data_IF_829625869227
#
_entry.id   IF_829625869227
#
_cell.length_a   1.000
_cell.length_b   1.000
_cell.length_c   1.000
_cell.angle_alpha   90.00
_cell.angle_beta   90.00
_cell.angle_gamma   90.00
#
_symmetry.space_group_name_H-M   'P 1'
#
loop_
_entity.id
_entity.type
_entity.pdbx_description
1 polymer ?
#
# COMPACT_ATOMS: atom_id res chain seq x y z
N UNK A 1 -9.84 18.92 -44.33
CA UNK A 1 -9.25 17.48 -43.86
C UNK A 1 -7.79 18.09 -43.12
N UNK A 2 -7.85 18.39 -41.70
CA UNK A 2 -6.91 18.04 -40.71
C UNK A 2 -7.53 17.34 -39.81
N UNK A 3 -7.14 16.04 -39.46
CA UNK A 3 -7.53 15.10 -38.43
C UNK A 3 -6.39 15.48 -37.84
N UNK A 4 -7.03 16.15 -36.47
CA UNK A 4 -5.82 16.50 -35.21
C UNK A 4 -6.02 14.78 -34.58
N UNK A 5 -4.78 14.31 -34.86
CA UNK A 5 -4.63 12.94 -34.01
C UNK A 5 -4.33 13.45 -32.58
N UNK A 6 -5.20 13.67 -31.28
CA UNK A 6 -5.06 13.59 -30.17
C UNK A 6 -4.66 12.05 -29.73
N UNK A 7 -3.66 11.54 -30.01
CA UNK A 7 -3.12 10.07 -29.41
C UNK A 7 -2.78 10.71 -27.40
N UNK A 8 -3.86 10.48 -26.81
CA UNK A 8 -3.98 10.92 -25.39
C UNK A 8 -2.86 9.37 -24.70
N UNK A 9 -2.01 9.67 -24.10
CA UNK A 9 -0.73 9.07 -23.25
C UNK A 9 -1.14 8.86 -21.75
N UNK A 10 -2.00 7.67 -21.64
CA UNK A 10 -2.84 6.81 -20.84
C UNK A 10 -1.33 6.57 -20.25
N UNK A 11 -0.43 7.04 -19.00
CA UNK A 11 0.17 6.81 -18.39
C UNK A 11 -0.21 5.57 -17.42
N UNK A 12 -0.20 4.62 -17.64
CA UNK A 12 -0.63 3.34 -16.98
C UNK A 12 0.57 3.36 -15.69
N UNK A 13 0.05 4.00 -14.12
CA UNK A 13 0.78 4.15 -13.48
C UNK A 13 0.56 2.93 -12.49
N UNK A 14 1.64 1.65 -12.48
CA UNK A 14 1.30 0.63 -11.83
C UNK A 14 1.28 0.70 -10.34
N UNK A 15 -0.24 0.80 -9.80
CA UNK A 15 0.14 0.86 -8.55
C UNK A 15 0.82 -0.45 -7.39
N UNK A 16 1.58 0.35 -6.88
CA UNK A 16 2.47 -1.21 -6.25
C UNK A 16 2.35 -1.31 -4.39
N UNK A 17 1.24 -0.24 -4.33
CA UNK A 17 0.02 -0.61 -3.47
C UNK A 17 -1.46 -1.23 -3.85
N UNK A 18 -1.97 -1.83 -2.26
CA UNK A 18 -3.25 -2.63 -3.09
C UNK A 18 -4.42 -1.10 -2.45
N UNK A 19 -3.60 -0.34 -1.80
CA UNK A 19 -4.56 0.71 -1.02
C UNK A 19 -4.93 -0.11 -0.06
N UNK A 20 -6.15 1.19 1.01
CA UNK A 20 -6.53 0.74 2.32
C UNK A 20 -7.41 -0.45 1.65
N UNK A 21 -7.88 -1.29 2.20
CA UNK A 21 -8.88 -2.14 1.87
C UNK A 21 -9.68 -2.69 3.04
N UNK A 22 -11.51 -2.89 3.06
CA UNK A 22 -12.29 -3.22 4.28
C UNK A 22 -11.71 -4.92 4.37
N UNK A 23 -11.72 -5.60 5.65
CA UNK A 23 -11.56 -7.04 5.64
C UNK A 23 -12.48 -7.60 6.57
N UNK A 24 -13.30 -6.64 7.12
CA UNK A 24 -14.25 -7.26 8.28
C UNK A 24 -14.58 -6.12 9.17
N UNK A 25 -15.40 -6.46 10.01
CA UNK A 25 -15.92 -5.61 11.20
C UNK A 25 -14.55 -4.51 11.93
N UNK A 26 -14.42 -3.02 11.47
CA UNK A 26 -13.73 -2.46 11.74
C UNK A 26 -12.42 -2.74 11.55
N UNK A 27 -11.73 -3.45 10.20
CA UNK A 27 -10.87 -4.15 10.45
C UNK A 27 -10.43 -3.61 8.84
N UNK A 28 -9.26 -3.01 8.28
CA UNK A 28 -8.70 -3.00 7.12
C UNK A 28 -7.51 -3.98 6.80
N UNK A 29 -7.00 -3.67 5.77
CA UNK A 29 -5.84 -4.49 5.44
C UNK A 29 -4.93 -3.23 4.18
N UNK A 30 -3.88 -3.16 4.15
CA UNK A 30 -2.84 -2.59 3.12
C UNK A 30 -1.88 -3.55 3.49
N UNK A 31 -1.19 -3.81 1.97
CA UNK A 31 -0.41 -4.41 1.09
C UNK A 31 0.33 -3.49 0.20
N UNK A 32 1.88 -3.82 0.05
CA UNK A 32 2.62 -2.88 -0.85
C UNK A 32 3.89 -4.32 -1.24
N UNK A 33 4.14 -4.40 -2.26
CA UNK A 33 5.19 -5.13 -2.57
C UNK A 33 6.25 -4.14 -3.35
N UNK A 34 7.74 -4.71 -3.61
CA UNK A 34 8.62 -4.09 -4.10
C UNK A 34 8.95 -3.63 -5.35
N UNK A 35 9.22 -2.28 -5.58
CA UNK A 35 9.04 -2.02 -7.41
C UNK A 35 10.45 -3.02 -8.04
N UNK A 36 11.26 -2.99 -7.13
CA UNK A 36 12.58 -3.39 -7.61
C UNK A 36 12.57 -4.65 -7.29
N UNK A 37 13.88 -6.01 -7.62
CA UNK A 37 14.28 -7.00 -7.51
C UNK A 37 15.45 -6.45 -6.06
N UNK A 38 15.89 -7.05 -5.10
CA UNK A 38 16.17 -6.77 -4.33
C UNK A 38 16.74 -7.50 -3.37
N UNK A 39 17.34 -7.68 -2.52
CA UNK A 39 17.62 -8.64 -1.14
C UNK A 39 17.27 -7.62 0.71
N UNK A 40 16.45 -8.93 1.04
CA UNK A 40 16.05 -8.61 2.34
C UNK A 40 14.89 -7.57 2.45
N UNK A 41 14.66 -6.58 3.64
CA UNK A 41 13.13 -5.86 3.87
C UNK A 41 13.22 -4.67 2.91
N UNK A 42 12.19 -4.25 2.88
CA UNK A 42 12.33 -2.82 2.11
C UNK A 42 11.61 -2.14 2.95
N UNK A 43 12.48 -1.16 4.15
CA UNK A 43 11.69 -0.55 4.88
C UNK A 43 10.91 0.75 4.42
N UNK A 44 11.05 1.12 3.29
CA UNK A 44 10.65 2.27 2.42
C UNK A 44 8.66 1.70 2.50
N UNK A 45 8.70 0.67 2.03
CA UNK A 45 7.35 -0.12 1.68
C UNK A 45 7.05 -0.31 2.98
N UNK A 46 7.49 -0.79 3.95
CA UNK A 46 7.10 -0.63 5.38
C UNK A 46 6.29 0.14 5.69
N UNK A 47 7.56 1.35 5.35
CA UNK A 47 6.93 2.92 6.46
C UNK A 47 6.16 3.17 5.55
N UNK A 48 5.75 3.10 4.14
CA UNK A 48 4.72 3.43 3.46
C UNK A 48 3.28 2.51 3.87
N UNK A 49 3.43 1.73 4.24
CA UNK A 49 1.72 0.46 4.35
C UNK A 49 1.48 1.66 6.23
N UNK A 50 2.47 2.04 6.80
CA UNK A 50 2.26 2.62 7.89
C UNK A 50 1.21 3.70 7.76
N UNK A 51 1.98 4.50 6.96
CA UNK A 51 2.34 6.31 6.71
C UNK A 51 0.60 5.92 6.06
N UNK A 52 -0.19 5.10 5.14
CA UNK A 52 -1.24 5.16 4.91
C UNK A 52 -2.14 4.75 5.42
N UNK A 53 -2.40 3.55 5.71
CA UNK A 53 -2.76 3.49 7.43
C UNK A 53 -3.47 4.53 8.40
N UNK A 54 -2.55 5.40 9.06
CA UNK A 54 -2.78 6.07 9.85
C UNK A 54 -3.38 7.39 9.40
N UNK A 55 -2.89 7.41 7.35
CA UNK A 55 -3.90 9.09 7.49
C UNK A 55 -5.51 8.10 7.33
N UNK A 56 -5.19 7.31 6.67
CA UNK A 56 -6.84 6.51 6.66
C UNK A 56 -7.88 6.49 8.05
N UNK A 57 -7.07 6.43 9.03
CA UNK A 57 -7.66 6.71 10.40
C UNK A 57 -8.10 8.24 10.57
N UNK A 58 -7.06 8.87 10.34
CA UNK A 58 -6.89 10.20 10.46
C UNK A 58 -7.71 11.11 10.17
N UNK A 59 -8.25 10.65 9.10
CA UNK A 59 -9.24 10.92 8.08
C UNK A 59 -10.81 11.22 8.84
N UNK A 60 -11.13 10.50 9.52
CA UNK A 60 -11.96 10.07 10.45
C UNK A 60 -11.89 10.67 11.80
N UNK A 61 -10.46 10.97 12.20
CA UNK A 61 -10.58 11.51 13.64
C UNK A 61 -10.35 10.19 14.58
N UNK A 62 -9.96 9.53 14.44
CA UNK A 62 -9.68 7.78 14.69
C UNK A 62 -7.66 7.97 14.75
N UNK A 63 -7.53 7.01 15.71
CA UNK A 63 -6.23 6.63 16.01
C UNK A 63 -6.07 4.96 15.09
N UNK A 64 -4.92 4.64 14.60
CA UNK A 64 -4.68 3.61 14.34
C UNK A 64 -3.71 2.81 14.88
N UNK A 65 -5.10 1.29 15.30
CA UNK A 65 -4.50 0.26 16.09
C UNK A 65 -3.56 -0.79 15.33
N UNK A 66 -2.61 -1.51 15.07
CA UNK A 66 -2.24 -2.33 14.60
C UNK A 66 -2.75 -3.43 14.82
N UNK A 67 -3.24 -4.61 13.95
CA UNK A 67 -3.68 -6.09 14.38
C UNK A 67 -2.13 -7.05 14.08
N UNK A 68 -2.00 -6.79 12.96
CA UNK A 68 -1.49 -7.87 12.68
C UNK A 68 -0.10 -7.17 11.22
N UNK A 69 0.96 -7.46 11.37
CA UNK A 69 2.30 -7.01 10.50
C UNK A 69 3.26 -8.10 9.90
N UNK A 70 2.98 -8.77 7.76
CA UNK A 70 4.08 -9.54 7.96
C UNK A 70 4.62 -8.80 6.89
N UNK A 71 5.78 -9.05 6.89
CA UNK A 71 7.23 -8.62 6.48
C UNK A 71 7.61 -9.63 5.31
N UNK A 72 7.65 -9.40 4.47
CA UNK A 72 8.15 -10.45 3.38
C UNK A 72 9.55 -10.23 2.81
N UNK A 73 10.30 -10.37 3.30
CA UNK A 73 12.13 -10.04 2.56
C UNK A 73 11.78 -10.16 1.12
N UNK A 74 12.76 -9.53 0.15
CA UNK A 74 12.99 -10.06 -1.07
C UNK A 74 14.11 -10.94 -0.89
N UNK A 75 13.60 -12.06 -1.93
CA UNK A 75 15.18 -12.68 -2.19
C UNK A 75 15.20 -13.35 -3.80
N UNK A 76 16.42 -13.77 -4.32
CA UNK A 76 16.80 -13.77 -5.54
C UNK A 76 15.80 -14.34 -6.28
N UNK A 77 15.01 -14.06 -7.35
CA UNK A 77 13.82 -14.41 -8.12
C UNK A 77 12.43 -14.12 -7.29
N UNK A 78 12.16 -13.56 -6.13
CA UNK A 78 11.14 -12.84 -5.62
C UNK A 78 11.20 -11.71 -5.11
N UNK A 79 10.08 -10.53 -5.24
CA UNK A 79 9.89 -9.50 -4.62
C UNK A 79 9.54 -9.24 -3.57
N UNK A 80 10.08 -8.75 -2.34
CA UNK A 80 9.54 -8.63 -0.94
C UNK A 80 8.47 -7.54 -1.31
N UNK A 81 7.37 -7.89 0.18
CA UNK A 81 6.65 -7.19 0.46
C UNK A 81 5.73 -6.98 1.77
N UNK A 82 5.36 -5.99 1.95
CA UNK A 82 4.94 -6.00 3.63
C UNK A 82 3.20 -5.60 3.31
N UNK A 83 2.45 -6.55 4.76
CA UNK A 83 1.16 -6.58 4.92
C UNK A 83 0.78 -5.97 6.36
N UNK A 84 -0.05 -5.29 5.91
CA UNK A 84 -0.50 -4.65 7.58
C UNK A 84 -2.00 -4.54 7.78
N UNK A 85 -2.38 -5.44 8.82
CA UNK A 85 -3.78 -5.40 9.37
C UNK A 85 -4.12 -4.69 9.88
N UNK A 86 -5.14 -3.68 10.40
CA UNK A 86 -5.39 -2.60 11.55
C UNK A 86 -6.44 -1.84 11.60
N UNK A 87 -7.01 -1.66 12.54
CA UNK A 87 -8.32 -0.90 12.85
C UNK A 87 -8.33 0.50 13.03
N UNK A 88 -9.11 0.97 13.28
CA UNK A 88 -9.62 2.65 13.53
C UNK A 88 -10.17 2.51 14.74
N UNK A 89 -9.54 3.35 16.02
CA UNK A 89 -10.17 3.14 16.74
C UNK A 89 -10.71 4.96 17.10
N UNK A 90 -11.73 5.09 18.06
CA UNK A 90 -11.83 6.75 18.62
C UNK A 90 -10.75 6.82 19.62
N UNK A 91 -9.91 8.03 19.93
CA UNK A 91 -9.14 7.71 21.14
C UNK A 91 -10.00 8.29 22.47
#
# INVERSE_FOLDING_TARGET
>A
MKHFLYVGLLLITGCASTGVIPIGTDSYFIGKKDGTPGLGVSLENKASVYREANDFCKKNNQTMIILDEKTIPAIPARLGSTELKFRCQKN
#
